data_IF_631679271285
#
_entry.id   IF_631679271285
#
_cell.length_a   1.000
_cell.length_b   1.000
_cell.length_c   1.000
_cell.angle_alpha   90.00
_cell.angle_beta   90.00
_cell.angle_gamma   90.00
#
_symmetry.space_group_name_H-M   'P 1'
#
loop_
_entity.id
_entity.type
_entity.pdbx_description
1 polymer ?
#
# COMPACT_ATOMS: atom_id res chain seq x y z
N UNK A 1 3.83 97.46 -48.45
CA UNK A 1 4.17 95.98 -48.79
C UNK A 1 5.27 95.21 -48.93
N UNK A 2 5.21 94.14 -47.75
CA UNK A 2 6.86 93.51 -47.23
C UNK A 2 7.15 93.90 -46.07
N UNK A 3 6.71 93.50 -44.88
CA UNK A 3 7.37 93.21 -43.68
C UNK A 3 8.18 92.08 -43.48
N UNK A 4 9.57 92.79 -43.66
CA UNK A 4 10.41 92.03 -43.77
C UNK A 4 11.23 91.68 -42.33
N UNK A 5 10.38 90.76 -41.91
CA UNK A 5 11.12 90.65 -40.65
C UNK A 5 12.23 89.74 -40.50
N UNK A 6 13.08 90.91 -39.91
CA UNK A 6 14.58 90.53 -39.55
C UNK A 6 14.46 89.70 -38.21
N UNK A 7 14.56 88.17 -38.74
CA UNK A 7 14.32 86.76 -38.14
C UNK A 7 16.01 86.97 -37.73
N UNK A 8 16.41 87.07 -36.02
CA UNK A 8 17.71 87.60 -35.51
C UNK A 8 18.52 85.81 -35.94
N UNK A 9 19.48 86.10 -36.72
CA UNK A 9 20.27 84.66 -36.00
C UNK A 9 20.40 83.87 -34.73
N UNK A 10 20.54 85.01 -33.51
CA UNK A 10 20.44 84.52 -32.40
C UNK A 10 19.70 83.92 -31.79
N UNK A 11 17.80 84.04 -32.22
CA UNK A 11 16.97 83.49 -32.06
C UNK A 11 16.52 81.64 -32.69
N UNK A 12 17.37 81.57 -33.41
CA UNK A 12 17.82 79.88 -33.86
C UNK A 12 18.66 79.53 -33.34
N UNK A 13 19.70 79.90 -32.90
CA UNK A 13 20.55 79.62 -32.71
C UNK A 13 20.42 78.87 -30.74
N UNK A 14 19.40 79.41 -30.49
CA UNK A 14 18.82 79.26 -28.68
C UNK A 14 17.53 78.45 -28.99
N UNK A 15 17.11 78.70 -30.09
CA UNK A 15 16.14 76.80 -30.06
C UNK A 15 16.77 75.85 -30.50
N UNK A 16 17.83 76.08 -31.30
CA UNK A 16 18.75 74.47 -31.85
C UNK A 16 19.30 74.09 -30.36
N UNK A 17 19.82 75.01 -29.64
CA UNK A 17 20.82 74.65 -28.58
C UNK A 17 19.79 73.98 -27.42
N UNK A 18 18.39 74.74 -27.17
CA UNK A 18 17.09 74.10 -26.35
C UNK A 18 16.82 72.58 -27.06
N UNK A 19 16.66 72.44 -28.63
CA UNK A 19 16.53 70.88 -28.90
C UNK A 19 17.54 70.38 -28.69
N UNK A 20 18.90 70.38 -29.11
CA UNK A 20 20.13 69.92 -28.39
C UNK A 20 20.03 69.13 -27.26
N UNK A 21 19.84 69.89 -26.16
CA UNK A 21 19.69 69.93 -24.39
C UNK A 21 18.52 68.79 -24.18
N UNK A 22 17.47 69.00 -25.12
CA UNK A 22 15.82 68.64 -24.84
C UNK A 22 16.36 66.99 -25.25
N UNK A 23 17.15 66.77 -26.24
CA UNK A 23 17.06 65.54 -26.60
C UNK A 23 18.33 64.39 -25.46
N UNK A 24 19.40 65.40 -25.47
CA UNK A 24 20.78 65.06 -24.35
C UNK A 24 20.03 64.53 -23.56
N UNK A 25 18.92 65.62 -22.94
CA UNK A 25 18.16 64.63 -21.38
C UNK A 25 17.36 63.50 -21.63
N UNK A 26 16.63 63.32 -22.96
CA UNK A 26 16.30 62.13 -22.92
C UNK A 26 17.02 60.52 -23.85
N UNK A 27 17.72 61.30 -24.00
CA UNK A 27 18.84 60.04 -24.48
C UNK A 27 19.38 59.67 -22.99
N UNK A 28 19.51 60.76 -21.91
CA UNK A 28 20.08 60.42 -20.80
C UNK A 28 18.85 59.63 -19.96
N UNK A 29 18.22 59.79 -20.06
CA UNK A 29 16.81 58.86 -19.50
C UNK A 29 16.78 57.88 -19.72
N UNK A 30 16.69 57.88 -21.07
CA UNK A 30 16.54 55.97 -21.81
C UNK A 30 17.90 55.25 -21.16
N UNK A 31 18.90 55.98 -21.30
CA UNK A 31 20.13 55.25 -20.77
C UNK A 31 20.01 54.47 -19.41
N UNK A 32 19.45 55.44 -18.44
CA UNK A 32 19.08 55.61 -17.11
C UNK A 32 18.14 54.45 -16.65
N UNK A 33 16.95 54.58 -17.68
CA UNK A 33 16.28 53.22 -17.63
C UNK A 33 16.51 51.91 -18.08
N UNK A 34 17.66 51.98 -18.79
CA UNK A 34 18.21 50.60 -19.46
C UNK A 34 19.03 49.88 -18.38
N UNK A 35 19.75 51.47 -17.46
CA UNK A 35 20.78 50.49 -16.67
C UNK A 35 19.92 50.07 -15.40
N UNK A 36 19.24 50.20 -14.82
CA UNK A 36 17.75 49.97 -14.02
C UNK A 36 17.44 48.53 -14.75
N UNK A 37 17.07 48.49 -15.46
CA UNK A 37 16.19 47.37 -16.05
C UNK A 37 17.38 46.14 -15.48
N UNK A 38 18.25 46.29 -16.43
CA UNK A 38 19.51 45.23 -16.33
C UNK A 38 19.78 45.00 -15.20
N UNK A 39 20.35 46.15 -14.63
CA UNK A 39 20.17 45.96 -12.65
C UNK A 39 19.42 44.53 -12.14
N UNK A 40 18.01 45.21 -12.37
CA UNK A 40 16.90 43.82 -12.28
C UNK A 40 16.98 43.11 -12.30
N UNK A 41 17.11 42.57 -13.87
CA UNK A 41 17.23 41.38 -14.84
C UNK A 41 18.67 40.45 -13.95
N UNK A 42 19.59 41.13 -13.91
CA UNK A 42 21.08 40.50 -13.08
C UNK A 42 20.62 40.21 -11.55
N UNK A 43 19.57 40.78 -11.39
CA UNK A 43 19.13 40.44 -9.41
C UNK A 43 18.27 39.04 -9.83
N UNK A 44 17.51 38.98 -10.60
CA UNK A 44 16.11 38.28 -11.05
C UNK A 44 16.46 36.71 -11.36
N UNK A 45 18.33 36.89 -12.27
CA UNK A 45 19.03 35.97 -12.68
C UNK A 45 19.70 34.96 -11.30
N UNK A 46 20.09 35.80 -10.30
CA UNK A 46 20.48 35.69 -9.53
C UNK A 46 19.82 34.88 -8.56
N UNK A 47 18.57 35.10 -7.85
CA UNK A 47 17.06 34.83 -7.75
C UNK A 47 17.48 32.99 -8.22
N UNK A 48 16.84 33.14 -9.24
CA UNK A 48 16.60 31.79 -10.91
C UNK A 48 17.56 31.03 -10.31
N UNK A 49 18.75 31.24 -10.65
CA UNK A 49 20.13 30.34 -10.04
C UNK A 49 20.13 29.79 -8.83
N UNK A 50 20.39 31.00 -7.34
CA UNK A 50 19.77 30.02 -6.32
C UNK A 50 18.32 29.33 -5.90
N UNK A 51 17.23 29.47 -6.84
CA UNK A 51 16.02 28.57 -6.63
C UNK A 51 16.17 27.28 -7.36
N UNK A 52 16.99 27.69 -8.76
CA UNK A 52 17.21 26.22 -9.32
C UNK A 52 18.44 25.38 -8.26
N UNK A 53 19.01 25.74 -8.02
CA UNK A 53 20.32 24.95 -7.17
C UNK A 53 19.62 24.38 -5.87
N UNK A 54 18.76 25.00 -4.68
CA UNK A 54 17.61 24.63 -3.96
C UNK A 54 16.54 23.24 -4.89
N UNK A 55 16.07 23.47 -5.64
CA UNK A 55 15.41 22.72 -6.55
C UNK A 55 15.68 20.98 -7.00
N UNK A 56 17.32 21.65 -7.25
CA UNK A 56 18.35 20.27 -7.25
C UNK A 56 18.26 19.55 -6.28
N UNK A 57 18.87 20.00 -5.59
CA UNK A 57 19.00 19.55 -3.89
C UNK A 57 17.59 18.44 -3.51
N UNK A 58 16.39 19.72 -3.40
CA UNK A 58 15.82 18.87 -3.33
C UNK A 58 15.17 17.72 -3.92
N UNK A 59 15.35 17.50 -5.35
CA UNK A 59 15.01 16.54 -6.13
C UNK A 59 16.33 15.69 -5.65
N UNK A 60 16.90 15.91 -5.67
CA UNK A 60 18.34 15.12 -5.18
C UNK A 60 17.92 13.93 -4.27
N UNK A 61 17.45 14.77 -2.65
CA UNK A 61 16.80 14.12 -1.33
C UNK A 61 15.45 13.56 -1.47
N UNK A 62 14.88 14.02 -2.69
CA UNK A 62 13.45 13.09 -2.47
C UNK A 62 13.92 11.77 -3.64
N UNK A 63 14.67 12.00 -4.23
CA UNK A 63 15.12 10.59 -4.98
C UNK A 63 15.50 9.21 -3.89
N UNK A 64 16.21 10.05 -3.14
CA UNK A 64 17.12 9.12 -2.29
C UNK A 64 15.99 8.57 -1.56
N UNK A 65 15.25 9.63 -0.63
CA UNK A 65 13.92 8.55 0.22
C UNK A 65 13.23 7.86 -0.52
N UNK A 66 12.51 8.19 -2.10
CA UNK A 66 12.08 7.28 -2.56
C UNK A 66 12.67 5.58 -2.88
N UNK A 67 14.35 5.77 -3.25
CA UNK A 67 15.14 5.09 -3.56
C UNK A 67 15.11 3.87 -2.03
N UNK A 68 15.11 4.55 -0.41
CA UNK A 68 15.03 3.96 0.48
C UNK A 68 13.46 3.30 1.04
N UNK A 69 12.53 3.73 1.05
CA UNK A 69 11.42 3.65 1.01
C UNK A 69 10.70 2.08 0.00
N UNK A 70 11.52 2.36 -1.20
CA UNK A 70 11.58 1.17 -2.01
C UNK A 70 12.04 -0.02 -1.96
N UNK A 71 12.99 0.23 -1.31
CA UNK A 71 13.96 -1.01 -0.44
C UNK A 71 12.89 -1.48 0.49
N UNK A 72 12.45 -0.94 1.52
CA UNK A 72 12.09 -1.43 2.96
C UNK A 72 10.82 -1.75 2.33
N UNK A 73 9.90 -1.18 1.39
CA UNK A 73 8.35 -2.19 0.44
C UNK A 73 9.27 -3.32 0.32
N UNK A 74 10.28 -3.46 -0.59
CA UNK A 74 10.68 -4.43 -0.76
C UNK A 74 11.32 -5.78 0.30
N UNK A 75 11.63 -5.36 1.02
CA UNK A 75 12.00 -6.21 2.13
C UNK A 75 11.20 -6.18 3.60
N UNK A 76 9.85 -5.89 2.99
CA UNK A 76 8.83 -6.60 4.19
C UNK A 76 8.83 -7.68 3.90
N UNK A 77 8.39 -8.76 4.41
CA UNK A 77 7.99 -9.75 4.53
C UNK A 77 6.56 -10.00 4.19
N UNK A 78 6.02 -10.79 3.05
CA UNK A 78 5.26 -11.05 2.18
C UNK A 78 4.60 -12.61 2.91
N UNK A 79 3.28 -12.65 3.85
CA UNK A 79 2.87 -13.87 3.93
C UNK A 79 1.31 -14.45 3.73
N UNK A 80 1.19 -14.93 3.11
CA UNK A 80 -0.28 -15.03 2.91
C UNK A 80 -0.62 -17.05 2.45
N UNK A 81 -1.36 -17.90 3.08
CA UNK A 81 -1.77 -18.43 2.68
C UNK A 81 -3.43 -18.81 2.18
N UNK A 82 -3.86 -19.58 1.63
CA UNK A 82 -4.80 -20.27 1.30
C UNK A 82 -5.19 -21.84 0.94
N UNK A 83 -5.58 -22.77 2.01
CA UNK A 83 -5.95 -23.82 1.54
C UNK A 83 -7.29 -24.82 1.79
N UNK A 84 -7.65 -25.24 1.01
CA UNK A 84 -9.30 -25.91 1.28
C UNK A 84 -8.57 -27.71 1.46
N UNK A 85 -9.60 -28.78 2.39
CA UNK A 85 -9.63 -29.76 2.66
C UNK A 85 -9.73 -30.71 1.08
N UNK A 86 -8.93 -31.44 0.76
CA UNK A 86 -8.64 -32.24 -0.53
C UNK A 86 -9.11 -33.51 -0.12
N UNK A 87 -9.89 -33.59 -1.15
CA UNK A 87 -11.18 -34.84 -1.56
C UNK A 87 -11.30 -34.83 -3.23
N UNK A 88 -11.47 -36.10 -4.04
CA UNK A 88 -11.38 -36.23 -5.32
C UNK A 88 -13.20 -36.66 -5.03
N UNK A 89 -13.50 -36.85 -3.90
CA UNK A 89 -15.27 -37.99 -3.83
C UNK A 89 -15.62 -36.83 -2.82
N UNK A 90 -17.22 -36.71 -2.77
CA UNK A 90 -17.71 -36.10 -1.54
C UNK A 90 -17.71 -37.22 -0.58
N UNK A 91 -17.20 -37.27 0.63
CA UNK A 91 -16.94 -37.60 1.86
C UNK A 91 -17.11 -37.01 3.09
N UNK A 92 -17.64 -37.97 4.19
CA UNK A 92 -17.52 -37.19 5.34
C UNK A 92 -15.80 -37.39 6.09
N UNK A 93 -15.33 -36.41 7.02
CA UNK A 93 -14.21 -36.57 7.59
C UNK A 93 -14.71 -36.63 9.32
N UNK A 94 -14.59 -38.41 9.81
CA UNK A 94 -14.73 -38.50 11.14
C UNK A 94 -16.46 -38.88 11.16
N UNK A 95 -17.07 -39.13 12.08
CA UNK A 95 -17.16 -38.92 13.47
C UNK A 95 -15.81 -39.58 13.89
N UNK A 96 -14.90 -38.86 15.04
CA UNK A 96 -13.62 -39.01 15.38
C UNK A 96 -13.71 -39.03 16.88
N UNK A 97 -13.06 -40.14 17.41
CA UNK A 97 -13.13 -40.66 19.10
C UNK A 97 -11.85 -39.40 20.19
N UNK A 98 -11.22 -38.74 19.47
CA UNK A 98 -10.13 -37.57 19.68
C UNK A 98 -10.10 -36.26 19.24
N UNK A 99 -10.13 -34.98 19.43
CA UNK A 99 -9.91 -34.26 18.85
C UNK A 99 -8.44 -33.89 17.71
N UNK A 100 -9.00 -34.06 16.41
CA UNK A 100 -7.93 -34.51 15.80
C UNK A 100 -7.48 -33.28 14.77
N UNK A 101 -6.33 -32.95 14.53
CA UNK A 101 -5.77 -31.88 13.43
C UNK A 101 -5.86 -32.10 12.59
N UNK A 102 -6.67 -31.31 11.95
CA UNK A 102 -6.98 -31.20 9.95
C UNK A 102 -6.49 -30.27 9.13
N UNK A 103 -6.29 -31.17 8.20
CA UNK A 103 -5.53 -30.94 7.04
C UNK A 103 -5.83 -30.61 6.33
N UNK A 104 -5.66 -29.27 5.21
CA UNK A 104 -6.32 -28.70 4.23
C UNK A 104 -5.07 -28.78 3.58
N UNK A 105 -5.11 -30.09 2.60
CA UNK A 105 -4.11 -30.46 1.72
C UNK A 105 -3.97 -29.73 0.18
N UNK A 106 -5.44 -29.34 0.07
CA UNK A 106 -5.22 -28.36 -1.29
C UNK A 106 -4.92 -26.94 -1.05
N UNK A 107 -3.44 -26.70 -2.05
CA UNK A 107 -3.04 -25.27 -1.72
C UNK A 107 -3.40 -24.46 -2.38
N UNK A 108 -4.38 -23.39 -2.66
CA UNK A 108 -4.20 -22.56 -3.52
C UNK A 108 -3.34 -21.03 -3.65
N UNK A 109 -2.82 -21.08 -2.32
CA UNK A 109 -1.82 -19.48 -2.11
C UNK A 109 -1.17 -20.25 -1.33
N UNK A 110 0.39 -19.77 -0.99
CA UNK A 110 1.11 -20.30 0.00
C UNK A 110 2.57 -19.13 -0.19
N UNK A 111 2.20 -17.87 -0.08
CA UNK A 111 3.52 -16.86 -0.64
C UNK A 111 4.19 -17.15 0.83
N UNK A 112 5.68 -16.83 1.17
CA UNK A 112 6.51 -16.89 2.17
C UNK A 112 6.60 -18.72 3.00
N UNK A 113 5.76 -19.48 2.26
CA UNK A 113 5.67 -20.81 2.61
C UNK A 113 5.56 -20.95 4.27
N UNK A 114 4.82 -20.64 4.51
CA UNK A 114 4.67 -20.29 6.29
C UNK A 114 3.61 -21.67 6.61
N UNK A 115 2.44 -22.13 5.56
CA UNK A 115 1.79 -23.23 5.82
C UNK A 115 2.43 -24.19 5.12
N UNK A 116 2.53 -25.60 5.78
CA UNK A 116 2.94 -27.23 5.33
C UNK A 116 1.53 -27.84 5.46
N UNK A 117 1.28 -28.36 3.86
CA UNK A 117 -0.12 -29.28 4.12
C UNK A 117 0.25 -30.47 4.06
N UNK A 118 1.26 -30.95 4.75
CA UNK A 118 1.52 -32.06 5.10
C UNK A 118 1.00 -32.30 6.56
N UNK A 119 1.32 -31.24 7.45
CA UNK A 119 1.15 -31.50 8.54
C UNK A 119 -0.24 -30.24 9.34
N UNK A 120 -0.62 -29.59 7.64
CA UNK A 120 -2.01 -28.73 8.50
C UNK A 120 -1.26 -27.71 9.27
N UNK A 121 -0.37 -27.08 9.39
CA UNK A 121 0.28 -26.21 10.33
C UNK A 121 0.73 -25.16 9.41
N UNK A 122 0.39 -23.99 10.19
CA UNK A 122 0.43 -22.37 9.60
C UNK A 122 2.22 -22.07 10.78
N UNK A 123 3.25 -21.86 10.78
CA UNK A 123 4.59 -21.28 11.45
C UNK A 123 5.06 -19.79 10.98
N UNK A 124 4.76 -18.96 12.20
CA UNK A 124 4.73 -17.76 11.90
C UNK A 124 6.67 -17.16 11.68
N UNK A 125 6.41 -17.13 10.32
CA UNK A 125 8.29 -16.99 9.86
C UNK A 125 9.13 -15.65 10.20
N UNK A 126 8.29 -14.84 11.14
CA UNK A 126 8.28 -13.10 11.46
C UNK A 126 7.16 -13.15 12.35
N UNK A 127 7.78 -11.98 13.77
CA UNK A 127 7.17 -11.69 14.84
C UNK A 127 5.81 -10.29 13.74
N UNK A 128 4.72 -10.63 14.01
CA UNK A 128 3.79 -9.70 13.83
C UNK A 128 2.22 -10.04 14.32
N UNK A 129 1.03 -9.06 13.36
CA UNK A 129 -0.21 -9.15 13.50
C UNK A 129 -0.95 -10.31 12.28
N UNK A 130 -1.04 -11.20 12.71
CA UNK A 130 -1.78 -12.17 11.54
C UNK A 130 -3.56 -12.37 11.63
N UNK A 131 -4.11 -12.21 10.63
CA UNK A 131 -5.47 -12.39 10.59
C UNK A 131 -5.89 -14.52 9.61
N UNK A 132 -6.31 -14.65 10.30
CA UNK A 132 -6.72 -15.93 9.86
C UNK A 132 -8.51 -16.22 10.03
N UNK A 133 -8.76 -16.68 9.36
CA UNK A 133 -9.91 -17.45 8.82
C UNK A 133 -10.08 -19.03 8.32
N UNK A 134 -11.55 -19.37 8.65
CA UNK A 134 -11.75 -20.93 8.75
C UNK A 134 -13.39 -20.97 8.82
N UNK A 135 -13.31 -21.96 7.58
CA UNK A 135 -14.91 -22.32 7.33
C UNK A 135 -14.86 -23.80 7.32
N UNK A 136 -16.30 -24.56 7.65
CA UNK A 136 -15.96 -26.07 8.14
C UNK A 136 -18.08 -26.02 7.16
N UNK A 137 -17.83 -27.32 6.85
CA UNK A 137 -19.22 -27.58 6.08
C UNK A 137 -20.31 -29.09 7.34
N UNK A 138 -20.85 -28.47 7.69
CA UNK A 138 -22.04 -29.71 8.05
C UNK A 138 -22.70 -30.05 7.35
N UNK A 139 -23.10 -31.60 7.51
CA UNK A 139 -24.12 -32.38 6.73
C UNK A 139 -25.01 -33.38 7.76
N UNK A 140 -26.39 -33.75 7.00
CA UNK A 140 -27.30 -34.55 7.95
C UNK A 140 -26.30 -35.77 8.52
N UNK A 141 -26.87 -36.09 9.68
CA UNK A 141 -26.33 -37.02 10.37
C UNK A 141 -25.42 -36.97 11.70
N UNK A 142 -24.25 -35.74 11.53
CA UNK A 142 -23.99 -35.24 12.86
C UNK A 142 -23.29 -34.37 12.73
N UNK A 143 -23.31 -33.89 13.82
CA UNK A 143 -22.52 -31.85 14.25
C UNK A 143 -21.27 -31.91 13.70
N UNK A 144 -21.32 -30.32 13.54
CA UNK A 144 -19.79 -29.96 13.21
C UNK A 144 -19.45 -28.96 14.27
N UNK A 145 -18.11 -29.53 14.01
CA UNK A 145 -17.30 -28.62 15.72
C UNK A 145 -15.96 -28.07 15.02
N UNK A 146 -15.09 -26.96 14.65
CA UNK A 146 -13.71 -26.77 14.15
C UNK A 146 -13.33 -25.73 15.22
N UNK A 147 -12.39 -25.75 15.56
CA UNK A 147 -11.54 -24.79 16.57
C UNK A 147 -10.13 -24.73 15.71
N UNK A 148 -9.93 -23.57 16.26
CA UNK A 148 -8.42 -22.66 15.58
C UNK A 148 -7.36 -22.94 16.92
N UNK A 149 -6.50 -23.51 17.15
CA UNK A 149 -5.02 -23.70 18.31
C UNK A 149 -4.37 -22.75 18.04
N UNK A 150 -3.64 -21.93 18.88
CA UNK A 150 -2.30 -21.24 19.01
C UNK A 150 -1.60 -22.30 20.01
N UNK A 151 -0.24 -23.12 19.23
CA UNK A 151 0.49 -23.42 20.38
C UNK A 151 -0.11 -24.61 21.48
N UNK A 152 -0.53 -25.24 21.14
CA UNK A 152 -2.19 -26.19 21.89
C UNK A 152 -2.98 -25.27 22.27
N UNK A 153 -3.25 -24.00 22.56
CA UNK A 153 -4.43 -23.52 23.26
C UNK A 153 -5.13 -22.90 21.69
N UNK A 154 -7.01 -23.18 22.28
CA UNK A 154 -8.03 -22.85 21.60
C UNK A 154 -8.26 -21.59 21.65
N UNK A 155 -8.18 -21.21 20.58
CA UNK A 155 -8.66 -19.62 19.91
C UNK A 155 -9.84 -19.16 20.22
N UNK A 156 -10.57 -19.71 18.81
CA UNK A 156 -11.81 -19.54 18.45
C UNK A 156 -12.61 -20.86 17.69
N UNK A 157 -13.59 -20.87 17.41
CA UNK A 157 -13.96 -22.06 17.19
C UNK A 157 -15.79 -21.78 16.37
N UNK A 158 -16.38 -22.53 15.35
CA UNK A 158 -17.60 -22.77 14.97
C UNK A 158 -18.06 -24.27 15.56
N UNK A 159 -19.20 -24.25 15.50
CA UNK A 159 -20.57 -25.46 15.70
C UNK A 159 -21.22 -25.66 15.01
N UNK A 160 -21.73 -25.91 14.36
CA UNK A 160 -23.53 -26.36 13.69
C UNK A 160 -24.06 -27.23 14.34
N UNK A 161 -25.13 -27.42 15.10
CA UNK A 161 -26.27 -28.72 15.17
C UNK A 161 -26.27 -28.97 13.75
N UNK A 162 -26.90 -30.60 13.79
CA UNK A 162 -26.89 -30.85 12.41
C UNK A 162 -28.51 -31.91 12.65
N UNK A 163 -29.59 -31.70 12.12
CA UNK A 163 -30.96 -32.21 12.37
C UNK A 163 -30.78 -32.95 11.58
N UNK A 164 -32.19 -33.83 11.09
CA UNK A 164 -32.10 -35.07 10.76
C UNK A 164 -32.87 -34.16 9.32
N UNK A 165 -33.23 -33.43 8.95
CA UNK A 165 -33.68 -32.82 7.82
C UNK A 165 -33.06 -31.15 7.42
N UNK A 166 -31.92 -30.86 7.79
CA UNK A 166 -31.32 -29.82 7.46
C UNK A 166 -29.95 -30.67 6.69
N UNK A 167 -29.45 -30.58 5.30
CA UNK A 167 -28.84 -31.38 4.97
C UNK A 167 -27.28 -30.76 4.52
N UNK A 168 -27.09 -29.58 4.74
CA UNK A 168 -26.00 -28.65 3.91
C UNK A 168 -25.62 -26.83 4.96
N UNK A 169 -25.04 -27.38 5.74
CA UNK A 169 -24.61 -25.58 6.89
C UNK A 169 -23.24 -25.50 6.59
N UNK A 170 -23.77 -24.04 6.50
CA UNK A 170 -21.76 -23.68 6.40
C UNK A 170 -21.63 -22.67 7.38
N UNK A 171 -20.84 -22.98 8.27
CA UNK A 171 -20.32 -22.29 9.39
C UNK A 171 -18.43 -21.65 8.84
N UNK A 172 -18.19 -20.22 9.61
CA UNK A 172 -17.39 -20.01 9.18
C UNK A 172 -16.95 -18.66 11.05
N UNK A 173 -15.57 -18.50 11.23
CA UNK A 173 -14.70 -17.94 12.22
C UNK A 173 -13.66 -17.03 11.87
N UNK A 174 -13.10 -15.71 12.21
CA UNK A 174 -11.86 -15.60 11.80
C UNK A 174 -11.25 -15.20 13.32
N UNK A 175 -10.11 -14.90 13.39
CA UNK A 175 -9.15 -14.05 14.46
C UNK A 175 -8.24 -13.57 14.26
N UNK A 176 -8.01 -12.39 15.00
CA UNK A 176 -6.37 -11.72 14.66
C UNK A 176 -5.66 -11.70 15.83
N UNK A 177 -4.54 -12.84 15.74
CA UNK A 177 -3.24 -12.99 16.47
C UNK A 177 -2.14 -12.60 16.39
N UNK A 178 -1.75 -11.77 17.32
CA UNK A 178 -0.10 -11.29 17.22
C UNK A 178 0.87 -12.43 17.85
N UNK A 179 1.58 -13.08 16.83
CA UNK A 179 2.33 -14.71 16.72
C UNK A 179 4.39 -13.93 16.98
N UNK A 180 4.68 -14.40 17.90
CA UNK A 180 6.15 -14.80 17.67
C UNK A 180 6.88 -15.61 16.62
N UNK A 181 7.89 -15.37 16.39
CA UNK A 181 8.75 -15.98 15.20
C UNK A 181 8.64 -17.27 15.54
N UNK A 182 8.24 -18.71 14.29
CA UNK A 182 8.11 -20.47 15.13
C UNK A 182 7.01 -20.61 15.98
N UNK A 183 5.83 -19.62 16.10
CA UNK A 183 4.83 -19.89 16.62
C UNK A 183 3.61 -20.72 15.36
N UNK A 184 3.02 -21.86 16.46
CA UNK A 184 2.25 -22.35 15.44
C UNK A 184 0.54 -22.24 15.54
N UNK A 185 0.03 -22.11 14.41
CA UNK A 185 -1.66 -22.39 14.23
C UNK A 185 -2.35 -23.36 13.19
N UNK A 186 -3.09 -24.20 13.99
CA UNK A 186 -3.54 -24.97 13.10
C UNK A 186 -4.84 -25.11 13.25
N UNK A 187 -5.72 -26.00 12.93
CA UNK A 187 -7.08 -25.76 12.93
C UNK A 187 -7.85 -27.30 13.46
N UNK A 188 -8.76 -27.77 14.62
CA UNK A 188 -8.96 -29.26 15.05
C UNK A 188 -10.56 -29.53 14.61
N UNK A 189 -10.96 -30.98 14.37
CA UNK A 189 -12.26 -31.55 14.37
C UNK A 189 -12.54 -31.72 15.50
N UNK A 190 -13.70 -31.20 16.14
CA UNK A 190 -13.83 -31.86 17.82
C UNK A 190 -14.26 -33.52 17.58
N UNK A 191 -14.13 -33.88 19.11
CA UNK A 191 -14.50 -35.36 19.29
C UNK A 191 -16.11 -35.32 19.05
N UNK A 192 -16.15 -36.65 18.13
CA UNK A 192 -17.73 -37.20 18.05
C UNK A 192 -18.85 -35.88 17.16
N UNK A 193 -17.49 -35.25 16.41
CA UNK A 193 -18.29 -34.46 14.97
C UNK A 193 -17.74 -34.82 13.97
N UNK A 194 -17.89 -34.26 12.70
CA UNK A 194 -17.70 -34.33 11.28
C UNK A 194 -17.27 -33.50 10.71
N UNK A 195 -16.86 -33.53 9.49
CA UNK A 195 -16.98 -32.32 8.49
C UNK A 195 -17.18 -32.94 6.77
N UNK A 196 -18.28 -32.38 6.12
CA UNK A 196 -18.18 -32.83 5.04
C UNK A 196 -17.29 -32.28 3.72
N UNK A 197 -16.72 -32.90 3.38
CA UNK A 197 -15.99 -32.30 2.14
C UNK A 197 -16.74 -33.07 0.77
N UNK A 198 -16.89 -31.51 -0.05
CA UNK A 198 -17.42 -32.01 -1.45
C UNK A 198 -16.21 -32.09 -1.98
N UNK A 199 -16.81 -32.98 -2.89
CA UNK A 199 -15.31 -33.78 -4.09
C UNK A 199 -15.46 -32.49 -5.18
N UNK A 200 -16.22 -31.56 -6.05
CA UNK A 200 -16.42 -30.52 -6.43
C UNK A 200 -16.63 -29.00 -5.97
N UNK A 201 -16.73 -28.47 -4.96
CA UNK A 201 -17.14 -27.15 -4.37
C UNK A 201 -15.96 -27.53 -2.93
N UNK A 202 -14.91 -26.50 -2.89
CA UNK A 202 -14.48 -26.03 -1.94
C UNK A 202 -14.72 -25.37 -0.85
N UNK A 203 -15.70 -26.00 -0.04
CA UNK A 203 -16.66 -25.60 1.09
C UNK A 203 -15.28 -25.32 2.37
N UNK A 204 -14.56 -26.24 2.28
CA UNK A 204 -13.82 -25.57 4.03
C UNK A 204 -12.67 -25.61 3.86
N UNK A 205 -12.21 -24.45 4.55
CA UNK A 205 -11.20 -23.41 4.10
C UNK A 205 -10.46 -23.47 5.32
N UNK A 206 -9.00 -22.73 4.96
CA UNK A 206 -8.15 -22.22 6.32
C UNK A 206 -7.73 -21.83 5.62
N UNK A 207 -7.36 -20.20 5.69
CA UNK A 207 -6.49 -19.18 5.19
C UNK A 207 -6.17 -18.33 6.25
N UNK A 208 -4.77 -17.62 5.96
CA UNK A 208 -4.54 -16.18 6.69
C UNK A 208 -2.95 -15.63 6.20
N UNK A 209 -2.95 -14.76 6.36
CA UNK A 209 -2.07 -13.57 6.62
C UNK A 209 -1.10 -12.79 6.92
N UNK A 210 0.02 -12.45 6.68
CA UNK A 210 0.25 -11.08 7.59
C UNK A 210 0.11 -9.66 7.58
N UNK A 211 -0.75 -9.15 8.69
CA UNK A 211 -1.19 -7.64 8.64
C UNK A 211 0.00 -6.91 8.25
N UNK A 212 0.91 -7.21 9.31
CA UNK A 212 2.14 -6.16 9.47
C UNK A 212 2.97 -6.92 10.56
N UNK A 213 4.30 -6.61 10.55
CA UNK A 213 5.60 -7.35 11.32
C UNK A 213 5.72 -6.56 12.41
N UNK A 214 6.22 -6.99 13.56
CA UNK A 214 6.27 -5.62 14.46
C UNK A 214 7.69 -6.22 15.06
#
# INVERSE_FOLDING_TARGET
>A
MKMMMKRTATGWLVLLGYVCLAQEEEVLGSVVNIYTELKELRSLVGELSTKLHTAEADLKEQRAMVDKLNKEREEQPKVAFSAALLSSESKHHGPIDAETNLIFGKVLTNIGSAYNPITGVFTAPVRGVYYFRFSGNGFAGHDMGLSIFKDGQRMMSVYEYQSSGEQNDHASNGVTLQLEKGEVVYMRLWINTWVFIDGRYDYCSFSGFLLFPM
#
